data_IF_850742131739
#
_entry.id   IF_850742131739
#
_cell.length_a   1.000
_cell.length_b   1.000
_cell.length_c   1.000
_cell.angle_alpha   90.00
_cell.angle_beta   90.00
_cell.angle_gamma   90.00
#
_symmetry.space_group_name_H-M   'P 1'
#
loop_
_entity.id
_entity.type
_entity.pdbx_description
1 polymer ?
#
# COMPACT_ATOMS: atom_id res chain seq x y z
N UNK A 1 -10.63 -5.72 7.00
CA UNK A 1 -10.54 -4.44 6.93
C UNK A 1 -8.83 -4.19 7.30
N UNK A 2 -8.01 -3.62 6.55
CA UNK A 2 -6.63 -2.66 6.25
C UNK A 2 -6.91 -1.65 7.28
N UNK A 3 -5.88 -1.12 7.93
CA UNK A 3 -5.45 -0.07 8.70
C UNK A 3 -4.09 0.86 8.24
N UNK A 4 -3.91 1.68 7.77
CA UNK A 4 -2.80 2.45 6.75
C UNK A 4 -2.49 3.44 8.30
N UNK A 5 -1.09 3.07 8.33
CA UNK A 5 -0.61 3.99 9.69
C UNK A 5 -0.06 5.29 9.47
N UNK A 6 -0.18 5.92 10.40
CA UNK A 6 0.23 7.47 9.86
C UNK A 6 1.48 7.78 8.97
N UNK A 7 1.36 8.59 8.13
CA UNK A 7 2.75 8.34 7.22
C UNK A 7 3.97 9.36 7.89
N UNK A 8 3.40 9.92 8.93
CA UNK A 8 4.52 10.61 9.83
C UNK A 8 5.76 9.29 10.64
N UNK A 9 4.66 8.33 10.62
CA UNK A 9 5.39 7.14 11.06
C UNK A 9 7.32 6.52 10.31
N UNK A 10 8.55 7.09 11.15
CA UNK A 10 9.57 6.49 10.38
C UNK A 10 10.42 5.75 11.30
N UNK A 11 10.06 4.46 11.17
CA UNK A 11 11.05 3.20 11.16
C UNK A 11 12.54 3.54 11.61
N UNK A 12 13.08 4.04 10.21
CA UNK A 12 14.44 4.14 9.67
C UNK A 12 15.13 5.31 10.96
N UNK A 13 14.75 6.44 11.15
CA UNK A 13 15.32 7.78 11.99
C UNK A 13 15.83 7.30 13.08
N UNK A 14 16.50 8.48 13.40
CA UNK A 14 17.14 8.54 14.42
C UNK A 14 16.68 9.29 15.56
N UNK A 15 16.23 10.64 15.16
CA UNK A 15 15.97 11.74 15.76
C UNK A 15 14.51 11.63 16.85
N UNK A 16 15.41 11.83 18.13
CA UNK A 16 14.16 12.05 19.63
C UNK A 16 14.37 13.45 19.17
N UNK A 17 12.61 13.90 19.56
CA UNK A 17 11.59 12.58 20.23
C UNK A 17 11.08 11.85 18.98
N UNK A 18 11.08 11.99 18.02
CA UNK A 18 10.30 11.36 16.80
C UNK A 18 10.42 9.89 16.55
N UNK A 19 11.59 9.38 16.88
CA UNK A 19 12.14 7.61 16.78
C UNK A 19 10.96 6.93 17.71
N UNK A 20 11.00 7.37 19.26
CA UNK A 20 10.24 7.15 19.64
C UNK A 20 8.76 7.28 19.39
N UNK A 21 8.36 8.39 19.35
CA UNK A 21 7.10 8.74 18.68
C UNK A 21 6.13 7.23 17.87
N UNK A 22 7.52 7.55 16.98
CA UNK A 22 6.85 6.28 15.40
C UNK A 22 6.82 5.75 16.12
N UNK A 23 7.88 4.81 16.85
CA UNK A 23 7.17 3.02 17.56
C UNK A 23 6.08 3.54 18.09
N UNK A 24 6.30 4.09 19.54
CA UNK A 24 4.86 3.79 20.28
C UNK A 24 3.49 4.16 19.39
N UNK A 25 3.44 5.31 18.14
CA UNK A 25 2.55 5.62 17.52
C UNK A 25 2.01 4.03 16.48
N UNK A 26 3.18 2.95 15.95
CA UNK A 26 2.77 1.79 15.50
C UNK A 26 2.46 0.96 16.26
N UNK A 27 3.07 1.10 17.60
CA UNK A 27 2.30 -0.51 18.78
C UNK A 27 0.56 -0.02 19.04
N UNK A 28 0.70 1.42 18.88
CA UNK A 28 -0.73 1.42 19.08
C UNK A 28 -1.31 1.86 17.88
N UNK A 29 -1.64 1.28 16.72
CA UNK A 29 -1.77 1.18 15.39
C UNK A 29 -2.47 -0.30 15.68
N UNK A 30 -0.91 -0.93 16.04
CA UNK A 30 -1.66 -2.98 15.98
C UNK A 30 -2.70 -3.14 17.12
N UNK A 31 -2.28 -2.63 18.11
CA UNK A 31 -2.93 -2.56 19.53
C UNK A 31 -4.70 -1.90 19.55
N UNK A 32 -4.56 -1.03 18.51
CA UNK A 32 -6.04 -0.79 18.15
C UNK A 32 -6.98 -1.28 16.98
N UNK A 33 -6.14 -1.70 16.36
CA UNK A 33 -6.42 -2.42 14.70
C UNK A 33 -7.85 -3.63 15.65
N UNK A 34 -7.64 -4.40 16.21
CA UNK A 34 -8.85 -5.22 16.78
C UNK A 34 -10.57 -4.67 16.85
N UNK A 35 -9.71 -3.59 17.40
CA UNK A 35 -11.46 -2.44 17.54
C UNK A 35 -12.35 -1.82 16.60
N UNK A 36 -11.37 -1.83 15.04
CA UNK A 36 -11.76 -1.24 14.27
C UNK A 36 -11.81 -2.89 13.51
N UNK A 37 -12.18 -3.90 13.73
CA UNK A 37 -12.30 -4.89 13.33
C UNK A 37 -11.14 -5.15 12.13
N UNK A 38 -9.79 -4.55 12.26
CA UNK A 38 -9.11 -4.76 11.14
C UNK A 38 -8.11 -6.00 11.43
N UNK A 39 -7.07 -6.62 10.75
CA UNK A 39 -6.22 -7.83 10.69
C UNK A 39 -5.47 -7.50 9.83
N UNK A 40 -5.13 -6.53 9.73
CA UNK A 40 -3.75 -5.72 8.89
C UNK A 40 -3.35 -4.27 9.10
N UNK A 41 -2.42 -4.14 9.54
CA UNK A 41 -1.67 -2.59 9.76
C UNK A 41 -0.76 -2.16 9.04
N UNK A 42 -0.96 -1.50 7.97
CA UNK A 42 0.26 -1.04 6.66
C UNK A 42 0.57 -0.13 7.45
N UNK A 43 2.48 -0.19 7.02
CA UNK A 43 3.20 1.26 7.49
C UNK A 43 4.43 1.13 6.23
N UNK A 44 4.44 2.87 5.80
CA UNK A 44 5.68 2.47 5.14
C UNK A 44 7.01 2.67 6.13
N UNK A 45 7.74 2.19 5.80
CA UNK A 45 9.33 1.70 6.48
C UNK A 45 10.00 3.13 7.08
N UNK A 46 10.32 3.81 6.37
CA UNK A 46 10.67 4.97 6.66
C UNK A 46 12.04 5.58 5.99
N UNK A 47 12.51 6.74 6.29
CA UNK A 47 13.65 7.29 5.60
C UNK A 47 15.10 7.28 6.62
N UNK A 48 16.13 6.78 6.36
CA UNK A 48 17.40 7.14 7.05
C UNK A 48 17.80 8.44 7.14
N UNK A 49 17.38 9.31 6.78
CA UNK A 49 17.61 10.97 6.74
C UNK A 49 19.33 11.09 7.12
N UNK A 50 20.06 10.51 5.63
CA UNK A 50 21.37 10.70 5.58
C UNK A 50 22.48 10.07 6.64
N UNK A 51 22.13 9.06 7.30
CA UNK A 51 22.89 8.60 7.97
C UNK A 51 23.14 6.84 8.10
N UNK A 52 22.83 7.14 6.89
CA UNK A 52 23.29 5.70 5.95
C UNK A 52 22.25 4.07 5.95
N UNK A 53 22.32 3.85 4.73
CA UNK A 53 21.11 2.74 4.38
C UNK A 53 21.36 1.40 5.57
N UNK A 54 22.28 1.07 5.38
CA UNK A 54 22.70 0.26 7.07
C UNK A 54 22.39 0.25 8.25
N UNK A 55 22.74 1.31 8.47
CA UNK A 55 22.13 1.97 9.85
C UNK A 55 20.44 2.04 9.85
N UNK A 56 19.71 2.49 8.82
CA UNK A 56 18.75 2.58 8.83
C UNK A 56 17.88 1.10 8.85
N UNK A 57 18.71 0.29 8.07
CA UNK A 57 17.63 -1.05 7.79
C UNK A 57 17.95 -2.17 9.46
N UNK A 58 19.05 -1.58 10.24
CA UNK A 58 18.60 -2.36 11.58
C UNK A 58 18.15 -1.70 12.63
N UNK A 59 17.86 -0.46 12.39
CA UNK A 59 17.30 0.17 13.27
C UNK A 59 15.52 -0.07 13.10
N UNK A 60 14.98 -0.63 11.64
CA UNK A 60 13.63 -1.10 11.19
C UNK A 60 13.57 -2.35 11.44
N UNK A 61 14.78 -3.19 11.47
CA UNK A 61 14.47 -4.59 11.89
C UNK A 61 14.19 -4.44 13.87
N UNK A 62 15.07 -3.56 14.32
CA UNK A 62 14.77 -3.89 15.67
C UNK A 62 13.40 -3.06 16.36
N UNK A 63 12.83 -2.17 15.36
CA UNK A 63 11.75 -1.08 16.24
C UNK A 63 10.15 -2.58 15.55
N UNK A 64 10.63 -3.07 14.35
CA UNK A 64 9.69 -3.95 13.73
C UNK A 64 9.66 -4.69 15.05
N UNK A 65 10.55 -5.93 15.03
CA UNK A 65 10.61 -6.61 16.35
C UNK A 65 10.15 -6.55 17.47
N UNK A 66 10.32 -4.91 17.74
CA UNK A 66 9.62 -4.25 18.80
C UNK A 66 7.97 -4.40 18.87
N UNK A 67 7.36 -3.86 18.04
CA UNK A 67 5.84 -4.05 17.58
C UNK A 67 4.83 -5.16 17.11
N UNK A 68 6.01 -6.15 16.96
CA UNK A 68 5.74 -7.42 16.58
C UNK A 68 5.32 -7.97 18.14
N UNK A 69 6.28 -7.96 19.24
CA UNK A 69 6.25 -8.30 20.28
C UNK A 69 4.93 -8.17 20.81
N UNK A 70 4.23 -6.56 20.03
CA UNK A 70 2.96 -5.63 21.06
C UNK A 70 1.81 -6.38 20.13
N UNK A 71 1.99 -6.94 19.24
CA UNK A 71 0.88 -6.99 17.85
C UNK A 71 0.03 -8.30 18.29
N UNK A 72 -1.47 -8.09 18.62
CA UNK A 72 -2.18 -8.82 18.90
C UNK A 72 -2.48 -10.14 18.02
N UNK A 73 -2.97 -11.41 18.83
CA UNK A 73 -3.50 -12.19 18.03
C UNK A 73 -4.35 -12.08 16.69
N UNK A 74 -4.15 -12.70 15.65
CA UNK A 74 -5.04 -12.34 14.30
C UNK A 74 -4.81 -10.95 13.92
N UNK A 75 -3.70 -9.94 14.11
CA UNK A 75 -3.28 -9.01 13.71
C UNK A 75 -2.34 -9.25 12.65
N UNK A 76 -1.84 -8.45 12.06
CA UNK A 76 -0.54 -8.79 10.63
C UNK A 76 -0.01 -7.28 10.80
N UNK A 77 1.42 -6.94 11.25
CA UNK A 77 2.04 -5.83 10.64
C UNK A 77 2.35 -6.00 9.08
N UNK A 78 2.18 -5.12 8.35
CA UNK A 78 2.57 -4.94 7.30
C UNK A 78 3.22 -4.13 6.48
N UNK A 79 4.56 -4.62 6.26
CA UNK A 79 5.40 -3.05 5.73
C UNK A 79 5.24 -2.93 3.90
N UNK A 80 5.76 -2.18 3.75
CA UNK A 80 4.77 -1.69 2.18
C UNK A 80 6.37 -1.22 1.50
N UNK A 81 6.71 -1.42 0.54
CA UNK A 81 7.52 -1.08 -0.07
C UNK A 81 7.43 0.12 -0.63
N UNK A 82 9.14 1.37 -0.85
CA UNK A 82 8.61 2.34 -1.22
C UNK A 82 9.44 2.80 -2.70
N UNK A 83 9.19 3.78 -3.14
CA UNK A 83 9.41 4.39 -4.56
C UNK A 83 10.75 4.81 -4.95
N UNK A 84 11.75 4.63 -3.82
CA UNK A 84 13.08 5.30 -3.21
C UNK A 84 13.52 6.00 -3.31
N UNK A 85 12.71 7.10 -3.21
CA UNK A 85 12.77 8.55 -3.31
C UNK A 85 13.55 9.15 -2.02
N UNK A 86 14.59 10.02 -1.93
CA UNK A 86 15.10 10.51 -1.30
C UNK A 86 15.86 9.44 -0.71
N UNK A 87 15.95 9.48 0.65
CA UNK A 87 16.68 8.18 1.54
C UNK A 87 15.74 7.23 2.24
N UNK A 88 15.12 7.15 1.34
CA UNK A 88 13.91 6.13 1.92
C UNK A 88 14.55 4.47 1.50
N UNK A 89 14.09 3.51 2.45
CA UNK A 89 14.47 2.39 2.09
C UNK A 89 13.61 1.23 2.28
N UNK A 90 13.57 0.12 1.51
CA UNK A 90 12.98 -0.69 1.39
C UNK A 90 12.32 -0.42 -0.59
N UNK A 91 12.98 -0.16 -1.19
CA UNK A 91 12.22 -0.11 -2.52
C UNK A 91 13.36 -1.33 -3.47
N UNK A 92 14.09 -1.68 -2.91
CA UNK A 92 13.99 -3.47 -3.12
C UNK A 92 13.54 -4.06 -2.44
N UNK A 93 13.04 -5.24 -3.73
CA UNK A 93 12.67 -6.73 -2.66
C UNK A 93 13.69 -7.00 -1.66
N UNK A 94 15.05 -7.15 -2.24
CA UNK A 94 16.03 -7.21 -1.26
C UNK A 94 16.27 -6.61 0.20
N UNK A 95 15.65 -5.14 -0.16
CA UNK A 95 15.71 -4.67 1.52
C UNK A 95 14.86 -5.35 2.31
N UNK A 96 13.49 -5.62 1.53
CA UNK A 96 12.58 -6.14 2.57
C UNK A 96 12.49 -7.71 2.98
N UNK A 97 13.50 -8.50 2.12
CA UNK A 97 14.15 -9.20 2.82
C UNK A 97 14.91 -9.38 3.58
N UNK A 98 16.29 -8.12 3.71
CA UNK A 98 17.00 -8.07 4.77
C UNK A 98 16.53 -7.73 5.78
N UNK A 99 15.25 -6.98 5.86
CA UNK A 99 14.14 -6.25 6.77
C UNK A 99 14.13 -7.64 7.48
N UNK A 100 13.27 -8.80 6.97
CA UNK A 100 12.74 -10.09 7.15
C UNK A 100 13.70 -10.71 8.04
N UNK A 101 14.63 -10.83 7.66
CA UNK A 101 15.84 -11.83 7.90
C UNK A 101 16.21 -11.29 9.05
N UNK A 102 16.71 -10.18 9.76
CA UNK A 102 17.01 -9.08 10.77
C UNK A 102 15.82 -9.31 11.68
N UNK A 103 14.81 -9.25 11.67
CA UNK A 103 14.32 -8.87 12.62
C UNK A 103 14.16 -9.63 13.76
N UNK A 104 14.53 -9.39 15.12
CA UNK A 104 14.49 -10.15 16.19
C UNK A 104 12.96 -11.44 16.29
N UNK A 105 13.21 -12.17 17.15
CA UNK A 105 11.87 -12.81 17.15
C UNK A 105 10.92 -13.62 15.93
N UNK A 106 9.82 -13.54 16.36
CA UNK A 106 9.05 -14.58 15.94
C UNK A 106 8.64 -13.43 14.66
N UNK A 107 8.40 -13.87 13.21
CA UNK A 107 7.94 -13.38 12.41
C UNK A 107 6.62 -13.43 11.79
N UNK A 108 6.02 -14.47 11.83
CA UNK A 108 4.49 -15.09 11.73
C UNK A 108 3.75 -13.28 11.59
N UNK A 109 3.47 -12.82 12.48
CA UNK A 109 2.24 -11.89 11.96
C UNK A 109 2.91 -10.61 11.13
N UNK A 110 4.20 -10.86 10.50
CA UNK A 110 4.47 -9.74 9.47
C UNK A 110 4.36 -10.31 8.41
N UNK A 111 4.07 -9.15 7.05
CA UNK A 111 3.73 -9.43 6.02
C UNK A 111 3.90 -8.00 5.23
N UNK A 112 3.72 -8.23 4.24
CA UNK A 112 4.37 -6.98 3.23
C UNK A 112 2.97 -6.44 2.17
N UNK A 113 3.43 -5.22 1.85
CA UNK A 113 2.55 -4.82 1.08
C UNK A 113 3.27 -4.54 -0.06
N UNK A 114 2.89 -4.39 -1.35
CA UNK A 114 3.54 -3.92 -2.90
C UNK A 114 2.53 -2.90 -3.58
N UNK A 115 2.96 -1.81 -3.02
CA UNK A 115 2.64 -0.80 -3.91
C UNK A 115 2.97 -0.64 -5.55
N UNK A 116 2.42 -0.56 -6.24
CA UNK A 116 2.29 -0.48 -7.86
C UNK A 116 3.27 0.57 -7.96
N UNK A 117 2.96 1.36 -7.78
CA UNK A 117 3.46 2.83 -8.36
C UNK A 117 4.86 3.06 -7.72
N UNK A 118 5.19 2.74 -6.68
CA UNK A 118 6.34 2.44 -5.95
C UNK A 118 7.68 1.59 -6.80
N UNK A 119 6.52 0.15 -6.98
CA UNK A 119 6.94 -0.43 -7.74
C UNK A 119 7.97 0.45 -9.18
N UNK A 120 7.05 0.47 -9.63
CA UNK A 120 7.48 1.01 -10.81
C UNK A 120 8.47 2.46 -10.59
N UNK A 121 8.14 3.44 -9.69
CA UNK A 121 8.97 4.40 -9.18
C UNK A 121 10.55 3.59 -9.00
N UNK A 122 10.71 2.52 -8.16
CA UNK A 122 11.73 2.02 -7.71
C UNK A 122 12.77 1.33 -9.19
N UNK A 123 11.78 0.92 -10.23
CA UNK A 123 12.79 0.79 -11.60
C UNK A 123 12.06 -0.49 -11.71
N UNK A 124 10.83 -1.14 -11.44
CA UNK A 124 10.56 -2.45 -11.47
C UNK A 124 9.64 -2.23 -12.86
N UNK A 125 9.78 -3.04 -14.02
CA UNK A 125 8.97 -2.61 -15.13
C UNK A 125 7.97 -3.67 -14.85
N UNK A 126 6.86 -3.03 -14.56
CA UNK A 126 5.34 -4.12 -14.27
C UNK A 126 4.65 -3.93 -15.15
N UNK A 127 4.97 -2.93 -16.52
CA UNK A 127 3.74 -2.81 -17.46
C UNK A 127 3.57 -3.71 -18.30
N UNK A 128 3.69 -5.22 -17.90
CA UNK A 128 3.56 -6.08 -18.95
C UNK A 128 3.44 -7.28 -18.21
N UNK A 129 3.11 -8.18 -19.04
CA UNK A 129 2.59 -9.47 -17.90
C UNK A 129 3.66 -9.77 -17.40
N UNK A 130 5.00 -10.09 -18.21
CA UNK A 130 6.26 -10.64 -18.22
C UNK A 130 7.54 -10.22 -16.76
N UNK A 131 7.18 -9.02 -17.01
CA UNK A 131 7.20 -7.85 -15.75
C UNK A 131 6.69 -8.32 -14.79
N UNK A 132 5.42 -8.16 -14.35
CA UNK A 132 4.65 -8.58 -13.65
C UNK A 132 5.66 -9.80 -12.88
N UNK A 133 5.05 -10.73 -13.70
CA UNK A 133 5.94 -12.23 -13.67
C UNK A 133 6.84 -12.27 -12.63
N UNK A 134 8.08 -11.55 -13.57
CA UNK A 134 9.47 -11.59 -12.75
C UNK A 134 9.66 -10.75 -11.27
N UNK A 135 8.51 -9.92 -11.03
CA UNK A 135 8.67 -9.21 -9.79
C UNK A 135 7.89 -10.24 -8.82
N UNK A 136 6.82 -10.74 -9.33
CA UNK A 136 6.16 -11.86 -8.33
C UNK A 136 7.14 -13.14 -8.19
N UNK A 137 7.82 -13.57 -9.26
CA UNK A 137 8.90 -14.76 -8.57
C UNK A 137 10.07 -14.12 -7.83
N UNK A 138 10.95 -12.95 -8.01
CA UNK A 138 11.61 -12.53 -7.57
C UNK A 138 11.22 -12.29 -5.74
N UNK A 139 10.00 -11.61 -5.65
CA UNK A 139 9.62 -11.80 -4.56
C UNK A 139 9.11 -12.94 -3.43
N UNK A 140 8.41 -13.97 -4.10
CA UNK A 140 8.15 -15.38 -3.68
C UNK A 140 9.56 -15.79 -3.76
N UNK A 141 10.84 -15.75 -4.11
CA UNK A 141 12.19 -16.42 -3.74
C UNK A 141 12.57 -16.00 -2.40
N UNK A 142 12.36 -14.63 -2.31
CA UNK A 142 13.08 -13.90 -1.19
C UNK A 142 12.63 -13.58 -0.32
N UNK A 143 10.78 -13.80 -0.16
CA UNK A 143 9.96 -13.13 1.04
C UNK A 143 9.19 -14.51 1.39
N UNK A 144 8.85 -15.12 0.09
CA UNK A 144 7.45 -15.90 -0.51
C UNK A 144 6.16 -15.14 -0.39
N UNK A 145 5.07 -15.87 -1.28
CA UNK A 145 4.25 -15.09 -1.55
C UNK A 145 2.91 -15.44 -0.65
N UNK A 146 3.37 -16.09 0.16
CA UNK A 146 2.41 -16.19 1.70
C UNK A 146 2.23 -15.00 2.33
N UNK A 147 3.18 -14.02 2.56
CA UNK A 147 3.52 -13.03 3.05
C UNK A 147 3.14 -11.55 2.85
N UNK A 148 2.61 -12.09 1.36
CA UNK A 148 2.01 -10.63 0.19
C UNK A 148 0.34 -10.43 0.86
N UNK A 149 0.16 -10.09 2.02
CA UNK A 149 -0.83 -9.44 2.66
C UNK A 149 -1.71 -8.36 1.47
N UNK A 150 -1.13 -7.20 1.48
CA UNK A 150 -1.27 -5.94 -0.05
C UNK A 150 -0.78 -5.79 -0.99
N UNK A 151 -1.89 -5.33 -2.28
CA UNK A 151 -1.43 -4.51 -2.88
C UNK A 151 -2.15 -3.50 -3.02
N UNK A 152 -0.95 -2.60 -2.79
CA UNK A 152 -1.98 -1.17 -3.17
C UNK A 152 -1.60 -1.30 -4.68
N UNK A 153 -3.07 -1.20 -5.52
CA UNK A 153 -2.97 -0.89 -6.87
C UNK A 153 -3.37 0.40 -7.03
N UNK A 154 -1.99 0.92 -8.05
CA UNK A 154 -2.13 2.72 -8.43
C UNK A 154 -1.51 2.22 -10.00
N UNK A 155 -1.96 2.80 -10.40
CA UNK A 155 -0.77 3.31 -11.60
C UNK A 155 0.28 4.69 -11.29
N UNK A 156 0.92 5.14 -11.93
CA UNK A 156 2.00 6.25 -11.48
C UNK A 156 1.78 7.29 -12.91
N UNK A 157 1.79 8.21 -12.79
CA UNK A 157 1.97 9.44 -13.20
C UNK A 157 3.83 9.63 -13.68
N UNK A 158 4.35 9.08 -12.62
CA UNK A 158 5.97 8.75 -13.16
C UNK A 158 6.74 8.13 -13.86
N UNK A 159 7.47 8.31 -14.28
CA UNK A 159 8.44 7.92 -15.47
C UNK A 159 8.85 6.35 -14.91
N UNK A 160 9.21 5.33 -15.19
CA UNK A 160 10.18 4.04 -14.66
C UNK A 160 11.08 4.71 -14.06
N UNK A 161 11.60 4.34 -12.85
CA UNK A 161 12.54 4.04 -12.02
C UNK A 161 13.23 5.65 -11.45
N UNK A 162 11.98 6.78 -11.72
CA UNK A 162 11.92 8.22 -11.63
C UNK A 162 12.31 8.43 -9.89
N UNK A 163 12.14 7.16 -9.13
CA UNK A 163 11.65 7.48 -8.01
C UNK A 163 10.57 8.24 -7.33
N UNK A 164 9.76 8.25 -7.95
CA UNK A 164 8.79 9.59 -8.23
C UNK A 164 7.56 8.54 -7.34
N UNK A 165 7.32 9.26 -6.05
CA UNK A 165 5.31 8.54 -5.77
C UNK A 165 4.58 9.28 -6.06
N UNK A 166 3.78 9.44 -7.30
CA UNK A 166 3.22 9.75 -8.05
C UNK A 166 1.37 8.88 -8.57
N UNK A 167 0.52 8.95 -7.93
CA UNK A 167 -0.30 8.09 -7.80
C UNK A 167 -1.21 8.35 -9.27
N UNK A 168 -1.64 7.54 -9.71
CA UNK A 168 -2.45 8.48 -11.21
C UNK A 168 -4.25 7.04 -11.14
N UNK A 169 -4.79 7.15 -11.71
CA UNK A 169 -5.74 6.48 -12.05
C UNK A 169 -5.93 5.19 -12.85
N UNK A 170 -6.27 4.23 -12.31
CA UNK A 170 -6.36 2.50 -13.34
C UNK A 170 -5.94 2.74 -14.56
N UNK A 171 -5.29 2.22 -15.15
CA UNK A 171 -5.22 2.35 -16.88
C UNK A 171 -4.55 3.61 -17.07
N UNK A 172 -4.34 4.87 -16.72
CA UNK A 172 -4.25 6.19 -16.71
C UNK A 172 -3.01 6.45 -16.67
N UNK A 173 -1.95 5.56 -16.56
CA UNK A 173 -0.86 6.12 -16.14
C UNK A 173 0.15 5.38 -17.08
N UNK A 174 1.86 5.50 -16.66
CA UNK A 174 2.46 4.67 -17.18
C UNK A 174 2.45 3.19 -16.98
N UNK A 175 2.19 3.17 -16.10
CA UNK A 175 1.93 1.20 -15.81
C UNK A 175 1.45 0.76 -17.08
N UNK A 176 0.13 1.24 -16.82
CA UNK A 176 -1.21 1.14 -17.91
C UNK A 176 -2.34 -0.35 -17.20
N UNK A 177 -3.17 -0.29 -18.38
CA UNK A 177 -3.88 -1.38 -18.50
C UNK A 177 -3.23 -2.65 -18.53
N UNK A 178 -2.27 -2.90 -19.60
CA UNK A 178 -2.12 -4.43 -19.68
C UNK A 178 -1.08 -4.74 -18.26
N UNK A 179 0.11 -4.09 -17.78
CA UNK A 179 0.75 -4.46 -16.38
C UNK A 179 -0.44 -4.27 -15.17
N UNK A 180 -1.79 -3.38 -15.27
CA UNK A 180 -2.28 -3.58 -14.02
C UNK A 180 -2.96 -5.10 -14.37
N UNK A 181 -3.73 -5.47 -15.16
CA UNK A 181 -4.56 -6.58 -15.75
C UNK A 181 -3.87 -7.64 -15.44
N UNK A 182 -2.55 -7.87 -15.60
CA UNK A 182 -1.67 -9.00 -15.76
C UNK A 182 -1.65 -9.22 -14.08
N UNK A 183 -1.74 -8.61 -12.87
CA UNK A 183 -1.03 -8.31 -11.74
C UNK A 183 -2.12 -8.93 -10.89
N UNK A 184 -3.46 -8.08 -11.43
CA UNK A 184 -5.04 -8.42 -10.60
C UNK A 184 -5.21 -9.69 -11.11
N UNK A 185 -4.77 -10.50 -12.12
CA UNK A 185 -5.29 -11.77 -12.60
C UNK A 185 -4.11 -13.09 -12.48
N UNK A 186 -3.05 -12.52 -11.70
CA UNK A 186 -2.39 -13.95 -11.35
C UNK A 186 -2.45 -14.70 -10.66
N UNK A 187 -2.93 -15.94 -10.92
CA UNK A 187 -3.36 -17.23 -10.34
C UNK A 187 -2.65 -17.25 -8.41
N UNK A 188 -1.14 -16.80 -8.66
CA UNK A 188 -0.88 -16.96 -7.46
C UNK A 188 -1.57 -16.00 -6.31
N UNK A 189 -2.02 -14.67 -6.41
CA UNK A 189 -2.36 -13.76 -5.53
C UNK A 189 -3.45 -13.90 -5.41
N UNK A 190 -4.81 -14.56 -5.97
CA UNK A 190 -6.40 -14.51 -5.34
C UNK A 190 -6.54 -15.46 -4.13
N UNK A 191 -7.59 -15.00 -3.51
CA UNK A 191 -7.59 -15.22 -1.74
C UNK A 191 -6.88 -15.21 -1.12
N UNK A 192 -5.48 -14.73 -1.57
CA UNK A 192 -4.22 -14.34 -0.38
C UNK A 192 -3.90 -12.94 0.08
N UNK A 193 -4.46 -12.14 -1.07
CA UNK A 193 -3.93 -11.06 -1.25
C UNK A 193 -4.88 -9.76 -1.06
N UNK A 194 -5.16 -8.92 -0.40
CA UNK A 194 -5.91 -7.43 -0.75
C UNK A 194 -5.46 -6.85 -1.85
N UNK A 195 -6.65 -6.57 -2.40
CA UNK A 195 -6.05 -5.51 -3.07
C UNK A 195 -7.00 -3.73 -2.51
N UNK A 196 -5.81 -2.64 -2.32
CA UNK A 196 -6.79 -1.48 -1.70
C UNK A 196 -6.19 -0.67 -3.18
N UNK A 197 -6.81 0.71 -2.96
CA UNK A 197 -6.61 1.58 -4.24
C UNK A 197 -6.36 3.06 -3.57
N UNK A 198 -4.95 3.44 -3.63
CA UNK A 198 -4.94 5.19 -2.99
C UNK A 198 -5.04 6.37 -4.30
N UNK A 199 -5.50 5.90 -5.51
CA UNK A 199 -5.83 6.84 -6.66
C UNK A 199 -6.32 8.29 -6.37
N UNK A 200 -5.81 9.08 -7.01
CA UNK A 200 -6.31 10.53 -6.76
C UNK A 200 -8.05 10.99 -6.99
N UNK A 201 -8.44 11.50 -6.27
CA UNK A 201 -9.40 12.31 -5.81
C UNK A 201 -10.73 11.59 -5.83
N UNK A 202 -10.27 10.97 -4.52
CA UNK A 202 -11.49 10.54 -3.78
C UNK A 202 -12.55 11.54 -3.70
N UNK A 203 -12.34 12.53 -2.93
CA UNK A 203 -13.31 12.94 -2.30
C UNK A 203 -14.29 13.89 -3.64
N UNK A 204 -13.42 13.95 -4.67
CA UNK A 204 -14.16 14.57 -5.98
C UNK A 204 -15.00 12.66 -6.13
N UNK A 205 -14.64 11.49 -6.09
CA UNK A 205 -15.96 10.94 -6.09
C UNK A 205 -15.03 9.39 -7.61
N UNK A 206 -14.24 9.87 -7.38
CA UNK A 206 -13.35 8.94 -8.83
C UNK A 206 -13.08 7.42 -8.29
N UNK A 207 -13.35 7.32 -6.85
CA UNK A 207 -13.51 5.71 -6.26
C UNK A 207 -14.38 5.00 -7.38
N UNK A 208 -14.93 5.32 -7.79
CA UNK A 208 -16.77 4.46 -8.20
C UNK A 208 -16.22 4.34 -9.69
N UNK A 209 -15.04 5.13 -10.15
CA UNK A 209 -14.47 4.64 -11.61
C UNK A 209 -13.46 3.97 -11.88
N UNK A 210 -12.50 4.84 -10.72
CA UNK A 210 -11.35 3.55 -10.48
C UNK A 210 -11.85 1.67 -9.96
N UNK A 211 -13.03 1.85 -8.51
CA UNK A 211 -13.70 0.47 -8.57
C UNK A 211 -13.91 -0.29 -9.77
N UNK A 212 -14.71 0.32 -10.78
CA UNK A 212 -14.95 -0.15 -11.56
C UNK A 212 -13.76 -0.84 -12.79
N UNK A 213 -13.17 0.54 -13.04
CA UNK A 213 -11.89 0.15 -13.88
C UNK A 213 -11.53 -1.23 -13.80
N UNK A 214 -10.94 -1.87 -11.81
CA UNK A 214 -10.38 -2.59 -11.66
C UNK A 214 -10.66 -3.97 -12.22
N UNK A 215 -12.08 -4.07 -11.75
CA UNK A 215 -12.55 -4.75 -12.24
C UNK A 215 -13.04 -5.22 -13.97
N UNK A 216 -13.12 -4.45 -14.40
CA UNK A 216 -13.09 -4.31 -16.10
C UNK A 216 -11.07 -5.16 -16.27
N UNK A 217 -10.51 -4.39 -15.58
CA UNK A 217 -8.78 -4.88 -15.54
C UNK A 217 -8.99 -6.48 -15.32
N UNK A 218 -9.71 -6.96 -14.18
CA UNK A 218 -9.56 -8.33 -13.49
C UNK A 218 -10.00 -9.23 -14.67
N UNK A 219 -11.40 -8.45 -15.52
CA UNK A 219 -11.85 -9.38 -16.39
C UNK A 219 -11.00 -9.26 -17.80
N UNK A 220 -10.06 -8.90 -17.81
CA UNK A 220 -9.16 -8.89 -18.99
C UNK A 220 -9.27 -7.89 -19.85
N UNK A 221 -10.37 -6.89 -19.68
CA UNK A 221 -11.19 -5.82 -20.23
C UNK A 221 -9.96 -4.53 -20.20
N UNK A 222 -9.21 -4.12 -21.51
CA UNK A 222 -8.24 -3.09 -21.25
C UNK A 222 -9.15 -1.67 -22.18
N UNK A 223 -10.03 -1.74 -22.44
CA UNK A 223 -10.76 -0.59 -22.76
C UNK A 223 -12.10 0.08 -21.63
N UNK A 224 -11.45 0.84 -20.78
CA UNK A 224 -11.50 1.43 -19.48
C UNK A 224 -12.27 2.76 -19.94
N UNK A 225 -13.54 3.11 -19.31
CA UNK A 225 -14.35 4.01 -18.88
C UNK A 225 -13.28 5.20 -18.45
N UNK A 226 -14.30 6.09 -19.85
CA UNK A 226 -13.49 7.63 -19.47
C UNK A 226 -13.10 8.08 -18.29
N UNK A 227 -12.58 8.77 -17.50
CA UNK A 227 -12.49 9.69 -16.38
C UNK A 227 -12.56 10.54 -16.29
N UNK A 228 -14.15 11.25 -16.55
CA UNK A 228 -15.11 12.21 -16.46
C UNK A 228 -15.81 12.30 -14.88
N UNK A 229 -15.46 13.96 -14.68
CA UNK A 229 -16.04 14.30 -13.44
C UNK A 229 -17.59 14.26 -13.56
N UNK A 230 -18.06 14.47 -14.46
CA UNK A 230 -19.96 14.33 -14.46
C UNK A 230 -20.29 12.86 -14.21
N UNK A 231 -19.52 11.71 -14.16
CA UNK A 231 -19.95 10.71 -13.53
C UNK A 231 -20.69 10.60 -11.65
N UNK A 232 -20.50 11.49 -11.48
CA UNK A 232 -20.42 12.01 -10.13
C UNK A 232 -21.93 12.75 -9.30
N UNK A 233 -22.01 14.02 -10.28
CA UNK A 233 -22.66 14.64 -9.91
C UNK A 233 -24.56 14.53 -9.66
N UNK A 234 -24.29 13.45 -10.49
CA UNK A 234 -25.84 12.83 -10.56
C UNK A 234 -26.41 12.36 -9.57
N UNK A 235 -25.41 11.96 -8.60
CA UNK A 235 -26.80 11.12 -7.05
C UNK A 235 -26.50 12.64 -5.66
N UNK A 236 -26.02 13.84 -6.35
CA UNK A 236 -26.57 14.90 -4.99
C UNK A 236 -27.35 15.71 -5.21
N UNK A 237 -28.61 14.98 -5.72
CA UNK A 237 -29.71 15.62 -6.07
C UNK A 237 -31.27 14.87 -5.74
N UNK A 238 -30.91 14.42 -5.25
CA UNK A 238 -32.14 13.33 -3.97
C UNK A 238 -32.25 14.07 -3.04
N UNK A 239 -33.03 15.46 -3.37
CA UNK A 239 -33.46 15.77 -2.61
C UNK A 239 -34.11 15.11 -1.01
N UNK A 240 -33.57 15.25 0.16
CA UNK A 240 -33.81 14.86 1.04
C UNK A 240 -35.13 15.70 1.47
N UNK A 241 -36.59 15.60 1.30
CA UNK A 241 -38.11 16.13 1.51
C UNK A 241 -38.08 15.08 2.91
N UNK A 242 -37.82 16.20 4.08
CA UNK A 242 -38.28 15.63 5.09
C UNK A 242 -39.30 16.06 5.59
N UNK A 243 -40.28 14.94 6.28
CA UNK A 243 -41.23 15.85 6.57
C UNK A 243 -41.51 16.91 7.57
N UNK A 244 -42.19 17.91 7.57
CA UNK A 244 -42.07 18.91 8.00
C UNK A 244 -43.19 18.66 9.56
N UNK A 245 -41.90 18.93 10.70
CA UNK A 245 -43.02 18.80 11.96
C UNK A 245 -43.89 20.25 12.26
N UNK A 246 -45.21 20.02 11.64
CA UNK A 246 -45.90 20.76 12.62
C UNK A 246 -45.51 21.38 14.27
N UNK A 247 -45.28 22.57 14.33
CA UNK A 247 -45.60 22.61 15.83
C UNK A 247 -47.10 23.02 16.23
N UNK A 248 -47.85 22.47 17.10
CA UNK A 248 -49.24 23.04 17.59
C UNK A 248 -48.95 24.38 18.68
N UNK A 249 -49.46 25.26 18.14
CA UNK A 249 -49.44 26.71 19.07
C UNK A 249 -50.24 26.55 20.37
#
# INVERSE_FOLDING_TARGET
>A
MAVHASYLINLAGAAEPFAAQSLAGLIHEVQRAPAYGASLVNTHIGSHRGEGAETGLRRISARVGAVLAETPPGVRLVLENSSGGGDSLGSTLEDLARILDAVPGPTGSMAFCLDTAHLWGAGYDISTPEGVSAVLDRFDELIGLNRLALVHLNDSKSVLGSRGDRHQHLGAGKIGAVGLSALLRDARLPGRTTFVMETPGADEGYDAVNVRRARLLYDGISDLPTLTARALTARRSGTRTGPGVRRPG
#
